data_IF_460774320854
#
_entry.id   IF_460774320854
#
_cell.length_a   1.000
_cell.length_b   1.000
_cell.length_c   1.000
_cell.angle_alpha   90.00
_cell.angle_beta   90.00
_cell.angle_gamma   90.00
#
_symmetry.space_group_name_H-M   'P 1'
#
loop_
_entity.id
_entity.type
_entity.pdbx_description
1 polymer ?
#
# COMPACT_ATOMS: atom_id res chain seq x y z
N UNK A 1 11.32 -3.65 9.98
CA UNK A 1 10.68 -4.32 8.86
C UNK A 1 10.73 -2.39 8.35
N UNK A 2 10.75 -2.77 6.81
CA UNK A 2 10.83 -1.16 6.72
C UNK A 2 9.29 -0.73 6.01
N UNK A 3 8.04 -1.43 6.60
CA UNK A 3 7.01 -1.47 6.37
C UNK A 3 5.96 -0.15 7.19
N UNK A 4 5.23 0.67 7.06
CA UNK A 4 4.40 1.52 7.91
C UNK A 4 3.42 0.96 7.88
N UNK A 5 3.08 1.17 9.29
CA UNK A 5 1.56 1.02 9.96
C UNK A 5 0.76 2.48 9.28
N UNK A 6 -0.11 2.51 8.16
CA UNK A 6 -0.89 3.54 7.95
C UNK A 6 -2.57 3.89 8.51
N UNK A 7 -2.08 4.67 9.04
CA UNK A 7 -3.86 4.99 10.16
C UNK A 7 -4.28 6.48 9.93
N UNK A 8 -5.70 6.35 9.87
CA UNK A 8 -6.50 8.16 9.34
C UNK A 8 -5.64 9.16 10.11
N UNK A 9 -4.41 8.98 11.39
CA UNK A 9 -4.28 10.24 11.56
C UNK A 9 -3.22 10.57 11.21
N UNK A 10 -2.18 9.45 10.50
CA UNK A 10 -0.95 9.76 9.83
C UNK A 10 -1.11 9.62 8.50
N UNK A 11 -2.20 9.62 8.09
CA UNK A 11 -2.34 9.21 6.67
C UNK A 11 -1.77 10.49 6.12
N UNK A 12 -2.12 11.74 5.95
CA UNK A 12 -1.80 12.82 5.28
C UNK A 12 -0.64 13.33 5.59
N UNK A 13 0.16 12.55 6.89
CA UNK A 13 1.63 13.35 6.83
C UNK A 13 2.08 12.28 6.06
N UNK A 14 2.13 11.10 6.25
CA UNK A 14 3.19 9.74 5.65
C UNK A 14 2.78 9.43 4.16
N UNK A 15 1.55 9.51 3.60
CA UNK A 15 1.09 9.69 2.46
C UNK A 15 1.33 10.65 1.01
N UNK A 16 0.34 11.44 2.08
CA UNK A 16 -0.22 12.70 1.06
C UNK A 16 0.76 13.80 0.91
N UNK A 17 1.69 13.84 1.97
CA UNK A 17 2.51 15.11 2.00
C UNK A 17 4.38 14.41 1.68
N UNK A 18 4.22 13.33 1.12
CA UNK A 18 5.34 12.44 1.11
C UNK A 18 6.20 13.08 -0.30
N UNK A 19 7.61 13.01 -0.35
CA UNK A 19 8.16 14.03 -1.17
C UNK A 19 8.45 12.41 -2.12
N UNK A 20 8.72 11.03 -1.89
CA UNK A 20 8.75 9.73 -2.24
C UNK A 20 7.77 9.43 -3.04
N UNK A 21 7.53 8.53 -3.59
CA UNK A 21 6.73 7.35 -4.07
C UNK A 21 6.34 7.18 -2.69
N UNK A 22 4.73 6.61 -2.59
CA UNK A 22 4.04 5.72 -1.77
C UNK A 22 3.42 4.84 -2.53
N UNK A 23 4.26 3.35 -1.66
CA UNK A 23 2.68 2.29 -2.14
C UNK A 23 2.04 1.78 -0.84
N UNK A 24 1.11 1.85 -1.15
CA UNK A 24 0.13 1.55 0.21
C UNK A 24 -0.78 0.37 -0.52
N UNK A 25 -0.63 -0.91 0.88
CA UNK A 25 -1.31 -2.81 0.45
C UNK A 25 -2.56 -1.88 1.67
N UNK A 26 -3.82 -2.33 1.09
CA UNK A 26 -5.08 -2.49 1.73
C UNK A 26 -4.76 -3.91 1.98
N UNK A 27 -5.21 -4.34 3.38
CA UNK A 27 -5.16 -5.79 3.55
C UNK A 27 -5.89 -5.76 4.54
N UNK A 28 -6.44 -7.24 5.28
CA UNK A 28 -7.54 -7.52 6.29
C UNK A 28 -6.45 -8.76 6.54
N UNK A 29 -6.63 -9.27 7.96
CA UNK A 29 -5.60 -10.35 8.51
C UNK A 29 -6.50 -11.50 8.17
N UNK A 30 -7.70 -11.78 7.75
CA UNK A 30 -8.73 -12.63 7.34
C UNK A 30 -8.76 -13.10 5.84
N UNK A 31 -7.96 -12.31 5.05
CA UNK A 31 -7.64 -12.41 3.61
C UNK A 31 -6.56 -12.81 3.47
N UNK A 32 -6.61 -14.24 2.54
CA UNK A 32 -5.66 -15.72 1.99
C UNK A 32 -5.12 -14.44 1.24
N UNK A 33 -5.33 -14.05 -0.01
CA UNK A 33 -4.71 -13.05 -1.15
C UNK A 33 -4.06 -12.33 -0.25
N UNK A 34 -4.14 -11.96 0.89
CA UNK A 34 -3.23 -10.38 1.47
C UNK A 34 -2.35 -11.09 1.90
N UNK A 35 -2.41 -12.36 2.81
CA UNK A 35 -1.29 -13.25 3.25
C UNK A 35 -0.15 -13.38 2.21
N UNK A 36 -0.30 -14.10 1.31
CA UNK A 36 0.01 -14.02 -0.02
C UNK A 36 1.22 -13.18 -0.67
N UNK A 37 0.34 -11.79 -0.93
CA UNK A 37 0.92 -10.62 -0.94
C UNK A 37 2.04 -10.06 -0.40
N UNK A 38 1.31 -10.41 1.21
CA UNK A 38 2.25 -9.43 2.25
C UNK A 38 4.09 -9.69 2.28
N UNK A 39 4.32 -11.08 1.99
CA UNK A 39 6.29 -11.54 1.78
C UNK A 39 6.51 -10.65 0.46
N UNK A 40 5.69 -10.09 -0.86
CA UNK A 40 6.28 -9.82 -1.61
C UNK A 40 6.28 -7.95 -1.21
N UNK A 41 5.48 -7.80 -0.67
CA UNK A 41 5.16 -6.20 0.14
C UNK A 41 6.45 -6.08 0.96
N UNK A 42 6.98 -6.74 1.61
CA UNK A 42 7.63 -6.66 2.17
C UNK A 42 9.65 -6.92 1.73
N UNK A 43 9.17 -7.36 0.77
CA UNK A 43 10.23 -7.35 0.06
C UNK A 43 10.57 -6.34 -0.70
N UNK A 44 9.51 -5.66 -1.27
CA UNK A 44 9.68 -4.39 -1.95
C UNK A 44 10.07 -3.06 -1.14
N UNK A 45 9.92 -3.50 0.46
CA UNK A 45 9.57 -2.34 1.36
C UNK A 45 11.63 -2.54 1.69
N UNK A 46 11.92 -3.24 1.41
CA UNK A 46 13.36 -3.58 2.32
C UNK A 46 14.00 -3.16 0.79
N UNK A 47 14.07 -3.69 -0.60
CA UNK A 47 14.45 -3.08 -1.20
C UNK A 47 15.14 -1.67 -2.15
N UNK A 48 13.45 -1.25 -2.19
CA UNK A 48 13.06 0.41 -2.37
C UNK A 48 13.52 1.19 -0.84
N UNK A 49 13.91 0.27 -0.06
CA UNK A 49 14.21 1.43 1.08
C UNK A 49 14.77 2.97 0.77
N UNK A 50 14.31 3.85 1.74
CA UNK A 50 15.29 5.43 0.76
C UNK A 50 14.93 6.12 -0.14
N UNK A 51 14.07 5.08 -1.26
CA UNK A 51 13.58 5.77 -2.45
C UNK A 51 11.78 5.88 -2.83
N UNK A 52 11.12 4.54 -1.89
CA UNK A 52 10.11 4.30 -2.02
C UNK A 52 9.42 4.07 -0.75
N UNK A 53 8.15 5.02 -0.31
CA UNK A 53 7.93 4.57 0.97
C UNK A 53 7.04 3.62 0.70
N UNK A 54 6.86 2.58 1.71
CA UNK A 54 5.87 1.59 1.26
C UNK A 54 5.32 1.32 2.84
N UNK A 55 3.51 1.49 2.80
CA UNK A 55 2.75 1.47 4.04
C UNK A 55 1.84 0.56 3.64
N UNK A 56 1.36 0.18 5.31
CA UNK A 56 -0.02 -1.23 4.97
C UNK A 56 -1.68 -0.55 5.74
N UNK A 57 -2.38 -0.88 4.99
CA UNK A 57 -3.63 0.16 5.96
C UNK A 57 -4.34 -1.10 6.00
N UNK A 58 -5.00 -1.52 7.24
CA UNK A 58 -6.06 -2.58 7.77
C UNK A 58 -7.08 -1.97 7.57
N UNK A 59 -7.88 -2.71 6.32
CA UNK A 59 -8.88 -2.16 6.39
C UNK A 59 -10.09 -2.32 7.42
N UNK A 60 -10.07 -2.81 8.29
CA UNK A 60 -10.66 -3.31 9.25
C UNK A 60 -10.65 -2.59 10.59
N UNK A 61 -9.61 -1.79 10.60
CA UNK A 61 -8.90 -0.54 11.64
C UNK A 61 -9.32 0.71 11.16
N UNK A 62 -9.27 1.08 9.41
CA UNK A 62 -9.18 2.22 9.11
C UNK A 62 -10.67 1.89 8.09
N UNK A 63 -11.68 1.97 8.11
CA UNK A 63 -12.67 1.47 7.16
C UNK A 63 -13.02 2.47 6.83
N UNK A 64 -12.85 4.32 6.76
CA UNK A 64 -12.70 5.52 6.72
C UNK A 64 -11.63 5.97 5.02
N UNK A 65 -11.04 5.36 5.84
CA UNK A 65 -9.63 5.38 4.30
C UNK A 65 -9.76 4.04 3.71
N UNK A 66 -10.46 3.22 3.60
CA UNK A 66 -10.48 2.52 2.58
C UNK A 66 -12.15 2.84 1.78
N UNK A 67 -13.07 3.66 2.26
CA UNK A 67 -14.16 4.01 1.78
C UNK A 67 -13.72 5.33 0.86
N UNK A 68 -13.06 5.89 1.37
CA UNK A 68 -12.14 7.18 0.87
C UNK A 68 -11.70 6.81 -0.61
N UNK A 69 -11.28 5.85 -0.45
CA UNK A 69 -10.11 5.37 -1.63
C UNK A 69 -11.03 4.23 -2.50
N UNK A 70 -12.16 4.35 -2.44
CA UNK A 70 -12.81 3.08 -3.21
C UNK A 70 -12.52 1.75 -3.04
N UNK A 71 -11.94 1.42 -1.83
CA UNK A 71 -11.15 -0.29 -1.81
C UNK A 71 -12.34 -0.94 -1.63
N UNK A 72 -12.93 -1.68 -3.09
CA UNK A 72 -14.09 -2.73 -2.43
C UNK A 72 -13.80 -3.98 -2.42
N UNK A 73 -12.32 -4.34 -2.92
CA UNK A 73 -11.74 -6.02 -2.77
C UNK A 73 -10.39 -5.48 -2.20
N UNK A 74 -10.23 -6.71 -1.95
CA UNK A 74 -8.82 -6.42 -1.42
C UNK A 74 -7.86 -7.65 -1.62
N UNK A 75 -6.57 -8.22 -1.73
CA UNK A 75 -5.80 -6.72 -1.25
C UNK A 75 -5.65 -5.63 -2.51
N UNK A 76 -5.45 -4.34 -2.23
CA UNK A 76 -5.53 -3.52 -2.81
C UNK A 76 -4.19 -2.57 -3.07
N UNK A 77 -3.34 -2.32 -4.24
CA UNK A 77 -1.88 -1.66 -3.68
C UNK A 77 -1.84 -0.74 -4.46
N UNK A 78 -1.82 0.94 -3.98
CA UNK A 78 -2.03 2.13 -4.78
C UNK A 78 -0.77 2.68 -4.25
N UNK A 79 -0.42 3.00 -5.67
CA UNK A 79 0.80 3.87 -5.80
C UNK A 79 0.63 5.67 -5.65
N UNK A 80 1.08 6.17 -5.16
CA UNK A 80 0.82 7.53 -4.48
C UNK A 80 1.93 8.00 -4.77
N UNK A 81 2.16 9.68 -5.65
CA UNK A 81 3.03 10.46 -5.67
C UNK A 81 2.09 11.89 -5.84
N UNK A 82 2.98 12.86 -5.33
CA UNK A 82 2.49 14.02 -4.85
C UNK A 82 1.27 14.17 -4.56
N UNK A 83 0.96 13.31 -3.49
CA UNK A 83 -0.30 13.50 -3.20
C UNK A 83 -2.00 12.74 -3.96
N UNK A 84 -1.12 12.42 -4.47
CA UNK A 84 -2.23 11.77 -5.80
C UNK A 84 -2.06 10.13 -6.10
N UNK A 85 -3.72 9.48 -6.18
CA UNK A 85 -3.06 8.19 -6.85
C UNK A 85 -2.37 7.66 -8.36
N UNK A 86 -1.83 7.37 -8.03
CA UNK A 86 -0.82 7.21 -9.58
C UNK A 86 -1.17 6.14 -10.49
N UNK A 87 -0.97 4.83 -9.61
CA UNK A 87 -1.53 3.41 -10.18
C UNK A 87 -2.44 2.61 -9.17
N UNK A 88 -3.06 1.67 -9.60
CA UNK A 88 -3.99 0.58 -8.72
C UNK A 88 -3.96 -0.69 -8.75
N UNK A 89 -3.74 -1.52 -8.04
CA UNK A 89 -3.96 -3.25 -8.32
C UNK A 89 -4.33 -3.42 -7.48
N UNK A 90 -5.28 -4.43 -8.09
CA UNK A 90 -6.19 -5.05 -7.19
C UNK A 90 -6.11 -6.60 -7.30
N UNK A 91 -6.00 -7.56 -6.14
CA UNK A 91 -5.97 -9.15 -6.07
C UNK A 91 -4.09 -9.21 -5.82
N UNK A 92 -3.98 -10.27 -5.83
CA UNK A 92 -2.57 -11.02 -5.81
C UNK A 92 -2.01 -10.66 -7.07
N UNK A 93 -0.83 -9.96 -6.95
CA UNK A 93 0.03 -9.99 -8.13
C UNK A 93 1.85 -10.31 -7.21
N UNK A 94 2.45 -10.84 -8.84
CA UNK A 94 3.70 -11.51 -8.11
C UNK A 94 4.18 -10.13 -8.20
N UNK A 95 5.71 -10.18 -7.61
CA UNK A 95 7.05 -9.30 -7.12
C UNK A 95 6.88 -8.39 -8.43
N UNK A 96 7.09 -8.93 -9.85
CA UNK A 96 7.50 -8.18 -10.71
C UNK A 96 6.26 -7.37 -11.24
N UNK A 97 5.11 -7.33 -10.94
CA UNK A 97 4.21 -7.10 -11.48
C UNK A 97 3.45 -5.22 -10.37
N UNK A 98 3.76 -5.98 -9.48
CA UNK A 98 3.93 -4.96 -8.06
C UNK A 98 4.92 -3.64 -8.41
N UNK A 99 6.16 -3.91 -8.89
CA UNK A 99 7.38 -3.17 -9.17
C UNK A 99 7.25 -2.44 -10.61
N UNK A 100 6.26 -3.37 -11.51
CA UNK A 100 5.50 -2.12 -12.44
C UNK A 100 4.67 -1.03 -12.15
N UNK A 101 4.28 -1.04 -10.93
CA UNK A 101 3.28 0.06 -10.93
C UNK A 101 4.58 1.30 -10.34
N UNK A 102 5.66 0.96 -9.73
CA UNK A 102 6.27 2.13 -9.56
C UNK A 102 7.35 2.59 -10.79
N UNK A 103 7.02 2.12 -12.09
CA UNK A 103 7.95 2.86 -13.27
C UNK A 103 7.51 3.73 -13.56
#
# INVERSE_FOLDING_TARGET
MAELTITQQNFEQEVLLAKEPVLVDFWATWCGPCRMLAPVIEEIANEYAGKVKVGKVNVDDELELALEYGVSSIPTVMVFQNGEVKETSVGYRPKEEIEQLLK
#
